data_IF_079648793301
#
_entry.id   IF_079648793301
#
_cell.length_a   1.000
_cell.length_b   1.000
_cell.length_c   1.000
_cell.angle_alpha   90.00
_cell.angle_beta   90.00
_cell.angle_gamma   90.00
#
_symmetry.space_group_name_H-M   'P 1'
#
loop_
_entity.id
_entity.type
_entity.pdbx_description
1 polymer ?
#
# COMPACT_ATOMS: atom_id res chain seq x y z
N UNK A 1 -22.18 4.70 9.59
CA UNK A 1 -21.84 5.51 8.22
C UNK A 1 -22.21 5.03 6.99
N UNK A 2 -22.10 6.42 6.25
CA UNK A 2 -22.18 5.86 4.98
C UNK A 2 -20.92 5.20 3.93
N UNK A 3 -20.85 4.59 2.76
CA UNK A 3 -19.80 4.30 2.30
C UNK A 3 -19.00 5.42 1.15
N UNK A 4 -17.84 5.57 1.10
CA UNK A 4 -17.20 6.49 0.27
C UNK A 4 -17.31 6.24 -1.28
N UNK A 5 -17.30 4.80 -1.05
CA UNK A 5 -17.77 3.85 -2.54
C UNK A 5 -16.34 4.32 -3.50
N UNK A 6 -15.19 4.19 -2.87
CA UNK A 6 -14.20 4.40 -3.48
C UNK A 6 -13.73 3.83 -4.82
N UNK A 7 -14.25 2.48 -5.40
CA UNK A 7 -13.85 1.59 -6.37
C UNK A 7 -14.58 2.78 -7.38
N UNK A 8 -15.43 3.34 -7.38
CA UNK A 8 -16.01 4.45 -8.65
C UNK A 8 -15.87 5.69 -8.42
N UNK A 9 -15.16 6.05 -7.53
CA UNK A 9 -14.54 7.61 -7.69
C UNK A 9 -12.93 7.79 -7.80
N UNK A 10 -12.47 6.26 -7.64
CA UNK A 10 -11.07 7.16 -7.52
C UNK A 10 -10.09 5.58 -8.69
N UNK A 11 -9.19 5.31 -8.74
CA UNK A 11 -8.27 4.80 -9.39
C UNK A 11 -6.68 4.34 -8.76
N UNK A 12 -5.88 3.57 -8.82
CA UNK A 12 -4.72 3.64 -8.85
C UNK A 12 -3.83 3.87 -9.63
N UNK A 13 -3.34 5.10 -9.55
CA UNK A 13 -1.79 6.02 -10.42
C UNK A 13 -0.59 4.77 -10.21
N UNK A 14 0.04 5.15 -11.13
CA UNK A 14 1.59 4.64 -10.89
C UNK A 14 2.32 4.88 -9.52
N UNK A 15 2.38 3.94 -9.05
CA UNK A 15 3.32 3.95 -8.30
C UNK A 15 5.16 3.21 -8.01
N UNK A 16 5.47 3.83 -6.40
CA UNK A 16 7.24 3.31 -6.43
C UNK A 16 7.20 2.49 -5.96
N UNK A 17 8.10 1.24 -5.66
CA UNK A 17 8.71 0.50 -4.65
C UNK A 17 10.17 0.99 -4.39
N UNK A 18 10.28 1.05 -3.12
CA UNK A 18 12.03 0.86 -2.79
C UNK A 18 12.39 -0.05 -1.70
N UNK A 19 13.28 0.11 -1.28
CA UNK A 19 13.91 -0.73 -0.36
C UNK A 19 14.62 -0.22 0.79
N UNK A 20 14.87 -0.39 2.03
CA UNK A 20 15.56 0.30 3.20
C UNK A 20 15.95 -0.50 4.30
N UNK A 21 17.44 -0.35 4.67
CA UNK A 21 17.76 -1.25 5.86
C UNK A 21 16.72 -0.68 6.56
N UNK A 22 16.42 -1.72 8.00
CA UNK A 22 15.59 -1.14 9.32
C UNK A 22 16.24 -1.82 10.53
N UNK A 23 16.72 -1.97 11.64
CA UNK A 23 17.09 -2.12 13.01
C UNK A 23 16.84 -1.53 14.01
N UNK A 24 16.16 -2.18 14.91
CA UNK A 24 15.78 -1.79 16.29
C UNK A 24 16.11 -2.49 17.17
N UNK A 25 17.20 -2.19 18.24
CA UNK A 25 17.35 -3.41 19.06
C UNK A 25 16.13 -3.45 20.26
N UNK A 26 15.77 -2.25 20.36
CA UNK A 26 15.05 -2.07 21.53
C UNK A 26 13.87 -3.36 21.53
N UNK A 27 13.11 -3.57 20.21
CA UNK A 27 12.28 -4.25 20.11
C UNK A 27 13.19 -5.93 19.52
N UNK A 28 14.31 -6.14 19.67
CA UNK A 28 14.83 -7.54 19.13
C UNK A 28 15.00 -7.46 17.17
N UNK A 29 14.75 -6.16 16.87
CA UNK A 29 14.54 -6.48 15.47
C UNK A 29 15.54 -6.11 14.81
N UNK A 30 16.67 -7.18 14.50
CA UNK A 30 17.74 -7.46 13.46
C UNK A 30 17.45 -6.35 12.37
N UNK A 31 18.59 -6.02 11.95
CA UNK A 31 19.11 -5.26 10.56
C UNK A 31 18.24 -6.12 9.82
N UNK A 32 16.89 -6.01 8.91
CA UNK A 32 16.74 -6.78 8.23
C UNK A 32 16.33 -5.22 6.61
N UNK A 33 16.43 -6.39 5.78
CA UNK A 33 16.19 -5.22 4.31
C UNK A 33 14.40 -5.42 4.20
N UNK A 34 13.55 -4.18 4.01
CA UNK A 34 12.41 -4.08 3.47
C UNK A 34 12.15 -3.47 2.63
N UNK A 35 10.85 -3.87 2.11
CA UNK A 35 10.16 -3.27 0.63
C UNK A 35 9.27 -1.98 1.55
N UNK A 36 9.11 -0.68 0.83
CA UNK A 36 7.73 -0.40 0.98
C UNK A 36 7.38 -0.33 -0.75
N UNK A 37 6.35 0.45 -0.76
CA UNK A 37 5.67 0.47 -1.97
C UNK A 37 4.46 1.84 -1.33
N UNK A 38 4.26 2.70 -2.49
CA UNK A 38 3.84 3.56 -2.68
C UNK A 38 2.89 3.94 -3.69
N UNK A 39 1.65 4.48 -3.13
CA UNK A 39 0.59 4.13 -4.94
C UNK A 39 -0.52 5.11 -4.12
N UNK A 40 -0.33 6.09 -5.28
CA UNK A 40 -1.23 6.96 -5.52
C UNK A 40 -2.53 7.14 -5.69
N UNK A 41 -3.39 7.59 -5.48
CA UNK A 41 -5.08 7.67 -6.37
C UNK A 41 -5.32 8.79 -6.48
N UNK A 42 -5.95 8.88 -7.54
CA UNK A 42 -6.40 9.39 -8.46
C UNK A 42 -7.29 10.56 -7.26
N UNK A 43 -7.27 11.66 -7.23
CA UNK A 43 -7.66 12.57 -6.02
C UNK A 43 -9.66 12.64 -6.64
N UNK A 44 -10.46 12.79 -5.86
CA UNK A 44 -11.42 12.89 -5.71
C UNK A 44 -12.42 13.73 -4.65
N UNK A 45 -13.77 13.75 -4.67
CA UNK A 45 -14.71 14.58 -3.64
C UNK A 45 -14.85 13.28 -2.46
N UNK A 46 -14.20 13.21 -1.66
CA UNK A 46 -14.76 12.15 -0.33
C UNK A 46 -16.19 12.57 0.31
N UNK A 47 -16.05 14.36 -0.10
CA UNK A 47 -17.63 14.75 0.95
C UNK A 47 -17.23 14.70 2.77
N UNK A 48 -16.07 14.69 3.12
CA UNK A 48 -15.94 14.99 4.15
C UNK A 48 -15.67 16.32 4.19
N UNK A 49 -16.44 16.78 5.35
CA UNK A 49 -16.69 18.17 5.12
C UNK A 49 -15.22 19.10 6.09
N UNK A 50 -14.64 18.48 6.66
CA UNK A 50 -13.54 18.53 7.82
C UNK A 50 -11.78 18.61 6.60
N UNK A 51 -12.21 17.89 5.35
CA UNK A 51 -11.24 17.98 4.97
C UNK A 51 -11.23 18.61 3.38
N UNK A 52 -10.00 19.35 3.31
CA UNK A 52 -9.95 20.20 1.65
C UNK A 52 -10.17 19.11 0.42
N UNK A 53 -11.22 19.78 -0.42
CA UNK A 53 -11.44 18.71 -0.96
C UNK A 53 -10.88 19.32 -3.21
N UNK A 54 -10.86 18.48 -4.29
CA UNK A 54 -10.51 17.21 -3.80
C UNK A 54 -9.67 16.74 -2.59
N UNK A 55 -9.71 15.55 -2.40
CA UNK A 55 -9.14 14.95 -1.34
C UNK A 55 -7.44 14.36 -1.79
N UNK A 56 -6.39 14.29 -1.16
CA UNK A 56 -4.98 13.19 -1.82
C UNK A 56 -5.31 12.51 -1.08
N UNK A 57 -4.95 11.03 -2.02
CA UNK A 57 -5.08 9.86 -1.29
C UNK A 57 -4.10 8.53 -1.98
N UNK A 58 -3.70 7.98 -1.20
CA UNK A 58 -2.40 7.18 -1.39
C UNK A 58 -2.87 5.88 -0.50
N UNK A 59 -2.24 4.61 -1.25
CA UNK A 59 -1.88 3.28 -0.27
C UNK A 59 -0.46 3.12 0.23
N UNK A 60 -0.01 3.06 0.87
CA UNK A 60 0.88 2.80 1.77
C UNK A 60 1.17 1.52 2.22
N UNK A 61 2.49 0.66 1.76
CA UNK A 61 2.85 -0.50 1.89
C UNK A 61 4.13 -0.55 2.55
N UNK A 62 3.97 -0.53 4.00
CA UNK A 62 5.51 -0.42 4.96
C UNK A 62 5.70 -1.65 5.35
N UNK A 63 7.04 -2.05 5.81
CA UNK A 63 7.89 -3.15 6.41
C UNK A 63 7.17 -4.14 5.78
N UNK A 64 7.48 -4.24 4.28
CA UNK A 64 7.63 -5.67 4.08
C UNK A 64 8.62 -6.23 3.69
N UNK A 65 8.61 -7.47 4.92
CA UNK A 65 9.94 -8.25 4.82
C UNK A 65 9.70 -9.05 3.90
N UNK A 66 10.44 -9.21 2.37
CA UNK A 66 9.91 -9.95 1.71
C UNK A 66 10.93 -11.47 1.60
N UNK A 67 11.87 -10.83 2.37
CA UNK A 67 12.90 -12.36 2.41
C UNK A 67 13.25 -13.01 1.02
N UNK A 68 13.33 -12.03 -0.07
CA UNK A 68 13.92 -12.51 -1.80
C UNK A 68 15.35 -12.64 -1.50
N UNK A 69 15.83 -13.82 -2.29
CA UNK A 69 17.40 -14.17 -2.86
C UNK A 69 17.72 -13.26 -3.40
N UNK A 70 16.82 -12.15 -4.34
CA UNK A 70 17.56 -11.31 -5.13
C UNK A 70 16.21 -10.40 -4.84
N UNK A 71 16.69 -9.05 -4.02
CA UNK A 71 15.65 -8.09 -3.56
C UNK A 71 15.28 -7.23 -4.16
N UNK A 72 15.50 -7.28 -5.59
CA UNK A 72 15.57 -6.59 -7.17
C UNK A 72 14.54 -7.19 -7.67
N UNK A 73 14.24 -8.62 -7.33
CA UNK A 73 13.39 -9.17 -8.27
C UNK A 73 12.06 -9.43 -7.51
N UNK A 74 11.35 -8.77 -7.59
CA UNK A 74 9.85 -8.64 -7.55
C UNK A 74 9.03 -9.61 -8.18
N UNK A 75 9.04 -10.23 -9.15
CA UNK A 75 8.54 -11.07 -10.07
C UNK A 75 7.52 -11.87 -9.58
N UNK A 76 6.67 -12.40 -9.75
CA UNK A 76 5.99 -13.31 -9.60
C UNK A 76 5.47 -13.43 -7.66
N UNK A 77 5.95 -12.49 -7.51
CA UNK A 77 5.42 -12.50 -5.74
C UNK A 77 4.06 -12.37 -5.49
N UNK A 78 3.70 -13.23 -4.80
CA UNK A 78 2.13 -13.24 -4.40
C UNK A 78 2.10 -12.84 -2.65
N UNK A 79 1.42 -11.97 -2.13
CA UNK A 79 1.34 -11.19 -1.47
C UNK A 79 0.39 -11.50 -0.83
N UNK A 80 -0.50 -11.74 0.90
CA UNK A 80 -1.46 -11.37 1.44
C UNK A 80 -0.97 -11.08 2.86
N UNK A 81 -1.67 -10.10 3.55
CA UNK A 81 -1.67 -10.32 4.88
C UNK A 81 -3.19 -10.54 6.02
N UNK A 82 -2.93 -10.17 7.05
CA UNK A 82 -3.76 -10.26 8.17
C UNK A 82 -3.58 -9.16 9.14
N UNK A 83 -4.16 -8.68 9.97
CA UNK A 83 -3.79 -7.90 10.86
C UNK A 83 -3.12 -8.36 11.90
N UNK A 84 -2.65 -9.38 11.88
CA UNK A 84 -2.14 -10.36 12.81
C UNK A 84 -0.42 -10.13 12.43
N UNK A 85 -0.30 -9.87 11.11
CA UNK A 85 0.74 -9.50 10.50
C UNK A 85 1.61 -8.52 10.73
N UNK A 86 3.07 -8.55 10.64
CA UNK A 86 4.29 -7.24 11.17
C UNK A 86 3.73 -6.33 9.76
N UNK A 87 3.22 -6.34 8.99
CA UNK A 87 3.17 -5.88 7.51
C UNK A 87 2.12 -4.52 7.67
N UNK A 88 2.51 -3.34 7.39
CA UNK A 88 2.00 -1.59 7.56
C UNK A 88 1.07 -1.58 6.24
N UNK A 89 -0.11 -1.96 5.86
CA UNK A 89 -0.74 -1.79 5.22
C UNK A 89 -2.18 -0.54 5.24
N UNK A 90 -1.86 0.89 4.59
CA UNK A 90 -2.85 1.62 5.03
C UNK A 90 -3.53 2.41 3.82
N UNK A 91 -4.09 2.89 3.78
CA UNK A 91 -4.88 4.18 2.85
C UNK A 91 -5.35 5.08 4.07
N UNK A 92 -4.30 6.50 3.61
CA UNK A 92 -4.27 7.63 3.64
C UNK A 92 -5.16 8.27 3.23
N UNK A 93 -6.39 8.84 3.96
CA UNK A 93 -7.50 9.93 3.02
C UNK A 93 -7.12 11.11 3.61
N UNK A 94 -6.85 11.67 3.14
CA UNK A 94 -6.41 13.41 3.46
C UNK A 94 -5.32 12.96 5.35
N UNK A 95 -6.09 13.45 6.36
CA UNK A 95 -5.64 12.90 7.52
C UNK A 95 -5.74 11.80 8.14
N UNK A 96 -7.02 11.23 7.79
CA UNK A 96 -7.36 9.75 8.08
C UNK A 96 -6.42 8.78 7.70
N UNK A 97 -5.90 7.69 8.83
CA UNK A 97 -5.11 6.42 8.59
C UNK A 97 -6.08 5.55 8.75
N UNK A 98 -6.13 4.51 7.53
CA UNK A 98 -6.91 3.77 7.55
C UNK A 98 -6.18 2.63 6.91
N UNK A 99 -6.40 1.14 8.46
CA UNK A 99 -5.76 0.14 8.18
C UNK A 99 -6.25 -0.94 6.70
N UNK A 100 -5.57 -1.15 6.45
CA UNK A 100 -5.59 -2.13 5.12
C UNK A 100 -5.39 -3.93 5.10
N UNK A 101 -6.14 -4.56 4.69
CA UNK A 101 -5.47 -6.12 4.48
C UNK A 101 -5.86 -6.57 3.12
N UNK A 102 -4.10 -6.81 3.09
CA UNK A 102 -3.71 -7.68 1.47
C UNK A 102 -4.65 -8.34 1.34
N UNK A 103 -5.84 -9.02 0.51
CA UNK A 103 -6.51 -10.16 0.42
C UNK A 103 -5.82 -10.75 -0.41
N UNK A 104 -5.50 -10.45 -1.64
CA UNK A 104 -4.83 -10.66 -3.01
C UNK A 104 -3.56 -9.69 -3.10
N UNK A 105 -2.49 -9.72 -3.41
CA UNK A 105 -1.80 -9.06 -4.09
C UNK A 105 -0.63 -10.24 -5.24
N UNK A 106 -0.73 -9.51 -6.52
CA UNK A 106 0.22 -10.58 -7.35
C UNK A 106 1.46 -9.48 -8.33
N UNK A 107 2.32 -9.71 -8.54
CA UNK A 107 3.21 -9.19 -9.30
C UNK A 107 4.09 -9.78 -10.33
N UNK A 108 3.47 -9.03 -11.54
CA UNK A 108 4.69 -9.27 -12.17
C UNK A 108 5.17 -8.32 -13.60
N UNK A 109 6.42 -8.76 -13.76
CA UNK A 109 7.71 -8.05 -14.36
C UNK A 109 7.11 -8.10 -15.67
N UNK A 110 7.16 -6.48 -16.38
CA UNK A 110 7.05 -6.19 -17.27
C UNK A 110 7.75 -5.48 -18.77
N UNK A 111 9.12 -4.97 -17.95
CA UNK A 111 10.11 -4.07 -18.10
C UNK A 111 11.27 -4.05 -16.98
N UNK A 112 12.32 -4.05 -17.00
CA UNK A 112 13.81 -3.41 -16.14
C UNK A 112 13.03 -2.77 -15.00
N UNK A 113 13.07 -3.40 -13.77
CA UNK A 113 12.42 -2.34 -12.64
C UNK A 113 10.73 -1.63 -12.54
N UNK A 114 10.43 -2.70 -13.88
CA UNK A 114 9.15 -2.01 -14.18
C UNK A 114 8.05 -3.62 -13.75
N UNK A 115 7.18 -3.34 -12.71
CA UNK A 115 6.20 -4.35 -12.58
C UNK A 115 4.30 -4.10 -12.98
N UNK A 116 3.97 -4.67 -13.44
CA UNK A 116 2.44 -4.78 -13.09
C UNK A 116 1.72 -5.25 -11.91
N UNK A 117 0.93 -4.67 -10.81
CA UNK A 117 0.36 -5.35 -9.78
C UNK A 117 -1.19 -4.90 -10.45
N UNK A 118 -1.68 -6.32 -9.51
CA UNK A 118 -3.17 -6.61 -9.23
C UNK A 118 -3.19 -7.27 -7.96
N UNK A 119 -4.13 -5.98 -7.20
CA UNK A 119 -4.28 -5.99 -6.11
C UNK A 119 -5.48 -5.93 -5.87
N UNK A 120 -6.10 -6.55 -4.71
CA UNK A 120 -6.92 -6.74 -3.35
C UNK A 120 -7.65 -6.14 -2.46
N UNK A 121 -7.45 -4.93 -1.54
CA UNK A 121 -7.12 -4.70 -0.63
C UNK A 121 -8.65 -4.58 0.33
N UNK A 122 -8.87 -5.07 1.85
CA UNK A 122 -9.88 -4.58 2.45
C UNK A 122 -9.32 -3.90 3.06
N UNK A 123 -10.10 -2.61 3.45
CA UNK A 123 -9.82 -1.02 3.77
C UNK A 123 -11.29 -1.10 5.20
N UNK A 124 -10.50 -0.91 6.24
CA UNK A 124 -10.62 -0.31 7.40
C UNK A 124 -10.91 1.34 7.66
N UNK A 125 -12.13 1.16 7.16
CA UNK A 125 -12.38 2.98 7.69
C UNK A 125 -13.12 3.14 8.92
N UNK A 126 -13.77 2.30 9.92
CA UNK A 126 -14.24 2.33 10.63
C UNK A 126 -13.19 2.22 11.92
N UNK A 127 -12.06 1.85 11.51
CA UNK A 127 -10.77 2.51 12.31
C UNK A 127 -10.63 3.77 12.81
N UNK A 128 -10.60 4.65 12.21
CA UNK A 128 -10.87 6.05 11.88
C UNK A 128 -12.20 6.77 12.31
N UNK A 129 -13.21 5.64 11.70
CA UNK A 129 -14.33 6.58 12.22
C UNK A 129 -14.76 7.12 10.97
N UNK A 130 -14.46 7.21 9.73
CA UNK A 130 -14.39 7.66 8.39
C UNK A 130 -15.40 7.14 7.34
N UNK A 131 -15.97 5.97 7.21
CA UNK A 131 -17.12 5.11 6.41
C UNK A 131 -17.40 3.70 6.77
N UNK A 132 -18.22 3.11 6.18
CA UNK A 132 -18.43 1.85 6.44
C UNK A 132 -17.43 1.06 5.55
N UNK A 133 -16.66 0.07 6.12
CA UNK A 133 -15.36 -0.70 5.42
C UNK A 133 -15.77 -1.03 3.57
N UNK A 134 -14.65 -1.27 3.01
CA UNK A 134 -14.51 -1.36 1.89
C UNK A 134 -13.40 -2.32 1.29
N UNK A 135 -14.06 -3.33 0.00
CA UNK A 135 -13.05 -3.54 -0.69
C UNK A 135 -12.42 -2.76 -1.60
N UNK A 136 -11.16 -2.53 -2.10
CA UNK A 136 -10.79 -1.98 -3.34
C UNK A 136 -9.65 -2.50 -4.20
N UNK A 137 -9.78 -2.86 -5.47
CA UNK A 137 -9.28 -3.64 -6.42
C UNK A 137 -8.65 -2.54 -7.56
N UNK A 138 -7.81 -2.58 -7.50
CA UNK A 138 -7.21 -1.88 -8.81
C UNK A 138 -5.73 -2.80 -9.51
N UNK A 139 -5.67 -2.26 -10.99
CA UNK A 139 -4.07 -3.17 -11.49
C UNK A 139 -3.81 -1.50 -11.89
N UNK A 140 -2.04 -1.34 -11.33
CA UNK A 140 -1.27 -0.58 -11.71
C UNK A 140 -0.21 -0.89 -12.42
N UNK A 141 1.06 0.10 -12.24
CA UNK A 141 2.50 -0.61 -12.69
C UNK A 141 3.03 0.46 -11.75
N UNK A 142 3.90 -0.22 -11.05
CA UNK A 142 4.94 -0.03 -9.97
C UNK A 142 6.04 0.06 -10.50
N UNK A 143 7.05 1.19 -10.21
CA UNK A 143 8.26 1.10 -10.58
C UNK A 143 9.19 1.36 -9.25
N UNK A 144 10.57 0.13 -9.59
CA UNK A 144 11.18 -0.70 -7.97
C UNK A 144 12.64 0.88 -8.36
N UNK A 145 12.41 1.55 -7.29
CA UNK A 145 13.58 2.24 -7.19
C UNK A 145 15.03 1.43 -6.89
N UNK A 146 16.10 1.38 -7.39
CA UNK A 146 17.30 0.11 -7.10
C UNK A 146 18.14 0.78 -6.28
N UNK A 147 17.56 1.93 -6.02
CA UNK A 147 18.53 2.56 -4.45
C UNK A 147 18.24 1.78 -3.53
N UNK A 148 19.05 1.48 -2.30
CA UNK A 148 18.74 0.92 -0.92
C UNK A 148 19.26 2.35 -0.04
N UNK A 149 17.60 2.82 0.34
CA UNK A 149 17.84 3.80 0.98
C UNK A 149 18.37 3.20 2.83
N UNK A 150 18.74 3.93 3.83
CA UNK A 150 19.22 4.01 4.98
C UNK A 150 18.17 4.48 6.28
#
# INVERSE_FOLDING_TARGET
MEKIGLQAKTKAEPGVAEKYWFENEHIGLRRTLFHRVHIPLSEFSSGLDYEPQPVKIEIVMEWLDLNLPDPDNLDGLNLKSSPEDQTEVSLYLGMAHNPCDIIKMNWKRTAEHIYNIHCELFIDFEFEGVAENEIFKFETVVRLDPEIKE
#
